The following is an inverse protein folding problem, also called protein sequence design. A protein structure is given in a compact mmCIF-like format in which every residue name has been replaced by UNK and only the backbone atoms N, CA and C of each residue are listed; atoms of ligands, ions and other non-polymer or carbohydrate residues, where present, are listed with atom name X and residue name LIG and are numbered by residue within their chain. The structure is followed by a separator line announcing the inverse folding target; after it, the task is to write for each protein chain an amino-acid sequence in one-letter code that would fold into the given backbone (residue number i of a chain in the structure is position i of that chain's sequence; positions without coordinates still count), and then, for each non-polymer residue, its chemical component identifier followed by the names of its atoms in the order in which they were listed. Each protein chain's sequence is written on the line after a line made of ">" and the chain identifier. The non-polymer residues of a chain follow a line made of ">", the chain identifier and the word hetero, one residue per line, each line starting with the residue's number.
data_IF_113973790815
#
_entry.id   IF_113973790815
#
_cell.length_a   1.000
_cell.length_b   1.000
_cell.length_c   1.000
_cell.angle_alpha   90.00
_cell.angle_beta   90.00
_cell.angle_gamma   90.00
#
_symmetry.space_group_name_H-M   'P 1'
#
loop_
_entity.id
_entity.type
_entity.pdbx_description
1 polymer ?
#
# COMPACT_ATOMS: atom_id res chain seq x y z
N UNK A 1 -9.01 35.26 -5.89
CA UNK A 1 -7.81 35.90 -6.82
C UNK A 1 -7.00 34.74 -6.86
N UNK A 2 -6.66 33.51 -7.98
CA UNK A 2 -5.60 32.79 -7.91
C UNK A 2 -3.89 33.44 -7.82
N UNK A 3 -3.25 33.09 -7.06
CA UNK A 3 -1.54 33.51 -6.30
C UNK A 3 -0.88 33.21 -7.88
N UNK A 4 -0.65 34.01 -8.74
CA UNK A 4 0.77 33.47 -9.68
C UNK A 4 1.63 32.74 -9.23
N UNK A 5 1.88 31.44 -10.20
CA UNK A 5 3.11 30.68 -9.95
C UNK A 5 3.63 30.97 -10.81
N UNK A 6 4.88 31.90 -10.76
CA UNK A 6 5.64 32.04 -11.43
C UNK A 6 7.22 31.27 -11.21
N UNK A 7 8.09 31.08 -12.28
CA UNK A 7 9.34 30.54 -11.67
C UNK A 7 9.97 31.08 -10.40
N UNK A 8 10.83 31.97 -10.28
CA UNK A 8 11.00 32.38 -8.81
C UNK A 8 10.38 31.90 -7.41
N UNK A 9 8.78 32.23 -7.73
CA UNK A 9 7.73 32.32 -6.59
C UNK A 9 7.40 30.68 -6.41
N UNK A 10 7.57 29.89 -7.39
CA UNK A 10 7.57 27.86 -7.06
C UNK A 10 8.80 28.07 -6.08
N UNK A 11 10.46 28.52 -6.77
CA UNK A 11 11.28 27.70 -6.19
C UNK A 11 11.70 28.32 -4.45
N UNK A 12 10.75 29.42 -4.18
CA UNK A 12 11.02 30.29 -2.93
C UNK A 12 10.05 29.08 -1.95
N UNK A 13 8.67 28.80 -2.67
CA UNK A 13 7.72 28.02 -1.86
C UNK A 13 8.58 27.03 -2.11
N UNK A 14 9.13 26.42 -2.48
CA UNK A 14 10.06 24.73 -2.31
C UNK A 14 11.28 25.10 -1.55
N UNK A 15 11.54 26.03 -1.63
CA UNK A 15 12.81 26.66 -0.34
C UNK A 15 12.10 26.93 0.88
N UNK A 16 11.36 27.13 0.99
CA UNK A 16 10.32 27.30 2.47
C UNK A 16 9.71 26.07 2.54
N UNK A 17 9.77 24.37 2.13
CA UNK A 17 9.52 23.44 2.54
C UNK A 17 10.12 22.90 3.70
N UNK A 18 9.94 22.72 5.37
CA UNK A 18 10.45 22.11 6.17
C UNK A 18 10.85 20.80 5.14
N UNK A 19 12.25 20.58 5.72
CA UNK A 19 13.32 19.41 5.94
C UNK A 19 13.07 18.46 7.16
N UNK A 20 12.42 17.41 7.00
CA UNK A 20 12.85 16.55 8.20
C UNK A 20 14.07 15.17 8.22
N UNK A 21 14.35 15.32 6.89
CA UNK A 21 15.43 13.95 6.53
C UNK A 21 16.68 14.90 7.22
N UNK A 22 17.33 13.32 8.25
CA UNK A 22 18.35 13.51 8.94
C UNK A 22 18.08 14.56 10.37
N UNK A 23 16.97 14.65 10.69
CA UNK A 23 16.83 15.45 11.64
C UNK A 23 17.16 17.07 11.55
N UNK A 24 17.38 17.32 10.24
CA UNK A 24 17.36 18.78 10.08
C UNK A 24 16.38 19.75 10.40
N UNK A 25 14.85 19.42 9.99
CA UNK A 25 13.66 20.02 10.93
C UNK A 25 14.16 21.94 9.85
N UNK A 26 14.52 21.85 9.14
CA UNK A 26 14.72 23.71 8.92
C UNK A 26 14.19 23.61 7.09
N UNK A 27 13.75 24.83 6.68
CA UNK A 27 13.45 25.32 6.08
C UNK A 27 14.84 24.78 4.44
N UNK A 28 14.15 23.95 3.54
CA UNK A 28 14.77 23.06 2.34
C UNK A 28 16.29 24.67 2.15
N UNK A 29 15.94 25.36 1.33
CA UNK A 29 16.33 26.94 1.12
C UNK A 29 17.58 27.04 2.37
N UNK A 30 17.46 27.30 3.25
CA UNK A 30 18.78 27.88 4.23
C UNK A 30 19.18 26.32 4.15
N UNK A 31 18.91 24.93 3.99
CA UNK A 31 19.80 23.61 4.15
C UNK A 31 20.36 23.51 2.79
N UNK A 32 19.80 24.37 1.97
CA UNK A 32 21.15 24.07 0.37
C UNK A 32 21.90 25.29 0.85
N UNK A 33 21.69 26.41 0.85
CA UNK A 33 22.74 27.44 1.18
C UNK A 33 23.56 27.20 2.45
N UNK A 34 23.25 26.06 3.25
CA UNK A 34 24.54 25.63 4.45
C UNK A 34 25.34 25.04 3.56
N UNK A 35 24.99 23.96 2.80
CA UNK A 35 25.38 22.41 2.16
C UNK A 35 25.21 21.74 2.89
N UNK A 36 24.39 21.53 3.84
CA UNK A 36 23.85 20.04 4.54
C UNK A 36 22.93 19.16 3.39
N UNK A 37 22.20 19.70 2.90
CA UNK A 37 21.34 18.98 1.78
C UNK A 37 22.31 19.17 0.74
N UNK A 38 22.92 18.32 -0.06
CA UNK A 38 23.36 17.82 -1.57
C UNK A 38 22.74 17.75 -2.05
N UNK A 39 22.95 18.24 -3.85
CA UNK A 39 22.16 17.69 -5.17
C UNK A 39 21.72 15.76 -4.48
N UNK A 40 22.44 14.85 -4.25
CA UNK A 40 22.17 13.65 -3.95
C UNK A 40 21.38 13.30 -3.20
N UNK A 41 20.93 14.45 -2.29
CA UNK A 41 19.99 14.28 -0.74
C UNK A 41 18.46 14.26 -1.75
N UNK A 42 18.56 15.53 -2.41
CA UNK A 42 17.66 16.23 -2.95
C UNK A 42 17.21 15.14 -4.30
N UNK A 43 18.17 14.25 -4.93
CA UNK A 43 17.80 13.16 -6.18
C UNK A 43 17.08 12.27 -5.41
N UNK A 44 17.60 12.01 -4.22
CA UNK A 44 17.16 11.03 -3.36
C UNK A 44 15.28 11.05 -2.44
N UNK A 45 15.28 12.17 -2.40
CA UNK A 45 14.01 12.99 -2.00
C UNK A 45 13.21 12.89 -3.15
N UNK A 46 13.20 13.47 -4.10
CA UNK A 46 12.07 13.65 -5.21
C UNK A 46 11.91 12.19 -5.84
N UNK A 47 12.73 10.99 -5.48
CA UNK A 47 12.91 10.04 -6.15
C UNK A 47 11.84 8.75 -5.02
N UNK A 48 12.51 9.13 -3.96
CA UNK A 48 12.19 7.37 -2.78
C UNK A 48 11.23 8.31 -1.60
N UNK A 49 11.44 9.84 -1.26
CA UNK A 49 11.12 10.12 -0.26
C UNK A 49 9.64 9.76 -0.17
N UNK A 50 8.51 9.73 0.88
CA UNK A 50 7.66 9.28 0.97
C UNK A 50 6.37 10.30 1.10
N UNK A 51 6.76 11.67 1.64
CA UNK A 51 6.13 12.94 2.14
C UNK A 51 5.86 13.53 0.19
N UNK A 52 4.59 13.76 -0.34
CA UNK A 52 4.54 14.67 -1.63
C UNK A 52 5.08 15.41 -1.77
N UNK A 53 4.88 16.48 -0.07
CA UNK A 53 5.44 18.10 -0.19
C UNK A 53 6.75 17.96 -0.51
N UNK A 54 7.46 17.03 0.57
CA UNK A 54 9.12 17.21 0.53
C UNK A 54 9.35 16.41 -1.33
N UNK A 55 9.26 15.66 -1.53
CA UNK A 55 9.49 15.06 -2.77
C UNK A 55 8.60 16.33 -4.45
N UNK A 56 8.12 17.13 -3.93
CA UNK A 56 7.65 17.68 -4.91
C UNK A 56 9.05 18.96 -4.65
N UNK A 57 9.10 19.49 -3.37
CA UNK A 57 10.05 20.32 -3.21
C UNK A 57 11.68 20.24 -3.54
N UNK A 58 11.77 18.94 -3.40
CA UNK A 58 13.07 18.52 -3.72
C UNK A 58 13.35 18.14 -5.54
N UNK A 59 11.84 18.27 -6.09
CA UNK A 59 12.17 17.63 -7.41
C UNK A 59 12.24 19.28 -8.17
N UNK A 60 11.65 20.12 -7.48
CA UNK A 60 11.68 21.77 -7.69
C UNK A 60 12.86 22.26 -7.98
N UNK A 61 13.60 22.13 -6.54
CA UNK A 61 15.00 22.71 -6.32
C UNK A 61 15.90 21.64 -7.29
N UNK A 62 15.47 20.66 -7.89
CA UNK A 62 16.53 20.04 -8.93
C UNK A 62 16.27 20.55 -10.40
N UNK A 63 15.42 21.15 -10.17
CA UNK A 63 15.01 21.73 -11.86
C UNK A 63 15.41 23.47 -11.53
N UNK A 64 15.33 23.96 -10.65
CA UNK A 64 15.36 25.43 -10.19
C UNK A 64 15.93 26.35 -11.42
N UNK A 65 17.35 25.85 -11.85
CA UNK A 65 17.50 26.58 -12.95
C UNK A 65 16.97 26.68 -14.63
N UNK A 66 16.04 25.79 -14.60
CA UNK A 66 15.08 25.37 -15.91
C UNK A 66 13.42 25.97 -15.38
N UNK A 67 13.40 26.08 -14.16
CA UNK A 67 11.92 26.54 -13.44
C UNK A 67 12.30 27.95 -14.06
N UNK A 68 13.20 28.96 -13.43
CA UNK A 68 13.24 30.29 -13.62
C UNK A 68 13.05 31.14 -14.22
N UNK A 69 12.50 30.40 -15.60
CA UNK A 69 12.03 31.15 -16.79
C UNK A 69 10.37 30.53 -16.88
N UNK A 70 9.80 30.27 -16.24
CA UNK A 70 8.54 29.74 -16.01
C UNK A 70 7.41 30.95 -16.02
N UNK A 71 6.29 31.10 -16.73
CA UNK A 71 6.05 32.49 -17.03
C UNK A 71 4.23 31.83 -17.18
N UNK A 72 4.17 30.45 -17.25
CA UNK A 72 2.39 29.59 -17.16
C UNK A 72 1.60 29.95 -16.43
N UNK A 73 0.49 30.17 -16.56
CA UNK A 73 -0.53 30.18 -15.83
C UNK A 73 -0.99 29.13 -15.32
N UNK A 74 -1.98 28.88 -14.19
CA UNK A 74 -2.05 27.88 -13.46
C UNK A 74 -3.64 27.08 -14.26
N UNK A 75 -4.09 28.30 -15.07
CA UNK A 75 -5.18 27.29 -15.93
C UNK A 75 -4.46 26.69 -17.17
N UNK A 76 -3.20 27.16 -17.84
CA UNK A 76 -2.65 26.81 -19.06
C UNK A 76 -1.67 25.83 -18.04
N UNK A 77 -1.51 25.52 -17.08
CA UNK A 77 -0.85 24.23 -16.51
C UNK A 77 -1.45 22.95 -16.60
N UNK A 78 -3.13 23.11 -16.37
CA UNK A 78 -4.14 22.67 -16.05
C UNK A 78 -4.30 21.62 -17.96
N UNK A 79 -4.61 22.62 -18.56
CA UNK A 79 -4.74 21.84 -19.90
C UNK A 79 -3.49 21.34 -20.71
N UNK A 80 -2.43 20.93 -19.91
CA UNK A 80 -0.93 20.22 -20.63
C UNK A 80 -1.70 19.26 -20.38
N UNK A 81 -1.49 18.10 -21.71
CA UNK A 81 -1.36 16.91 -21.62
C UNK A 81 -0.78 15.94 -20.49
N UNK A 82 -1.14 15.09 -19.98
CA UNK A 82 -0.38 14.05 -19.07
C UNK A 82 0.17 12.72 -20.12
N UNK A 83 1.02 12.23 -21.05
CA UNK A 83 1.52 11.38 -21.28
C UNK A 83 1.56 10.20 -20.75
N UNK A 84 2.06 10.27 -19.58
CA UNK A 84 2.20 9.14 -18.35
C UNK A 84 0.74 8.42 -18.38
N UNK A 85 1.62 6.80 -17.66
CA UNK A 85 0.90 5.90 -17.83
C UNK A 85 -0.56 5.93 -18.99
N UNK A 86 -0.22 6.29 -20.19
CA UNK A 86 -1.24 6.25 -21.11
C UNK A 86 -2.41 6.62 -21.16
N UNK A 87 -2.70 7.94 -20.10
CA UNK A 87 -3.50 8.45 -19.94
C UNK A 87 -4.17 9.57 -20.87
N UNK A 88 -3.03 10.46 -21.51
CA UNK A 88 -2.84 11.09 -22.36
C UNK A 88 -4.18 12.55 -22.24
N UNK A 89 -4.69 13.20 -21.45
CA UNK A 89 -5.79 13.85 -20.92
C UNK A 89 -5.03 14.92 -19.99
N UNK A 90 -5.70 16.55 -20.08
CA UNK A 90 -5.28 17.21 -19.45
C UNK A 90 -4.88 17.20 -17.92
N UNK A 91 -3.37 17.70 -17.30
CA UNK A 91 -3.65 17.27 -16.52
C UNK A 91 -4.42 17.73 -15.40
N UNK A 92 -4.88 19.17 -15.42
CA UNK A 92 -5.83 19.57 -14.80
C UNK A 92 -7.00 18.79 -14.34
N UNK A 93 -7.60 18.44 -15.31
CA UNK A 93 -9.01 17.00 -15.03
C UNK A 93 -8.74 15.60 -14.85
N UNK A 94 -7.92 15.29 -14.40
CA UNK A 94 -6.65 14.35 -14.24
C UNK A 94 -6.39 14.79 -12.46
N UNK A 95 -6.21 15.51 -12.22
CA UNK A 95 -5.67 16.30 -10.57
C UNK A 95 -7.43 16.31 -10.36
N UNK A 96 -8.60 16.68 -10.74
CA UNK A 96 -9.92 16.92 -10.13
C UNK A 96 -10.51 15.91 -10.22
N UNK A 97 -10.59 14.59 -11.10
CA UNK A 97 -10.75 13.46 -10.50
C UNK A 97 -9.83 12.52 -9.98
N UNK A 98 -9.11 13.09 -9.63
CA UNK A 98 -8.19 12.68 -8.28
C UNK A 98 -7.41 11.22 -8.61
N UNK A 99 -7.01 11.36 -10.01
CA UNK A 99 -6.22 10.18 -11.05
C UNK A 99 -5.07 10.56 -10.89
N UNK A 100 -4.91 11.34 -11.16
CA UNK A 100 -3.06 11.72 -10.39
C UNK A 100 -3.08 13.40 -9.01
N UNK A 101 -1.93 12.85 -8.31
CA UNK A 101 -1.56 13.45 -7.64
C UNK A 101 -0.57 14.58 -7.41
N UNK A 102 -0.34 15.12 -5.65
CA UNK A 102 0.86 15.75 -5.86
C UNK A 102 2.06 14.83 -5.81
N UNK A 103 2.24 13.81 -6.09
CA UNK A 103 3.37 12.61 -5.86
C UNK A 103 3.68 12.56 -7.13
N UNK A 104 2.69 12.49 -8.07
CA UNK A 104 2.61 11.86 -9.94
C UNK A 104 3.40 13.34 -10.04
N UNK A 105 3.05 14.79 -9.69
CA UNK A 105 3.03 15.81 -10.10
C UNK A 105 4.61 16.41 -9.95
N UNK A 106 5.23 15.74 -8.96
CA UNK A 106 6.78 15.75 -8.45
C UNK A 106 7.67 14.82 -8.99
N UNK A 107 6.88 13.94 -9.58
CA UNK A 107 7.65 12.54 -10.40
C UNK A 107 7.77 12.98 -11.94
N UNK A 108 6.86 14.27 -12.05
CA UNK A 108 6.71 14.95 -13.62
C UNK A 108 7.62 15.77 -13.64
N UNK A 109 7.93 16.18 -12.36
CA UNK A 109 8.90 17.35 -12.33
C UNK A 109 9.69 16.92 -12.75
N UNK A 110 10.20 16.16 -11.61
CA UNK A 110 11.62 15.59 -12.04
C UNK A 110 12.37 14.78 -12.91
N UNK A 111 11.77 14.09 -13.76
CA UNK A 111 11.72 12.99 -14.95
C UNK A 111 11.16 13.25 -15.62
N UNK A 112 9.99 14.14 -16.25
CA UNK A 112 9.57 14.73 -17.81
C UNK A 112 10.23 15.56 -18.84
N UNK A 113 10.32 14.46 -19.78
CA UNK A 113 11.32 14.95 -20.92
C UNK A 113 10.63 16.27 -21.48
N UNK A 114 9.45 16.39 -21.78
CA UNK A 114 9.09 17.80 -22.15
C UNK A 114 8.83 18.71 -21.11
N UNK A 115 9.68 19.91 -21.74
CA UNK A 115 9.87 20.85 -20.72
C UNK A 115 8.29 21.61 -20.61
N UNK A 116 7.43 21.98 -21.19
CA UNK A 116 5.89 21.83 -20.72
C UNK A 116 5.33 21.37 -19.74
N UNK A 117 5.56 19.84 -20.23
CA UNK A 117 4.78 19.28 -19.18
C UNK A 117 5.79 19.38 -17.44
N UNK A 118 7.14 19.37 -17.21
CA UNK A 118 7.71 19.80 -16.00
C UNK A 118 7.35 21.15 -15.78
N UNK A 119 7.40 22.11 -16.48
CA UNK A 119 6.64 23.53 -15.99
C UNK A 119 5.30 23.61 -15.58
N UNK A 120 4.50 22.78 -15.89
CA UNK A 120 2.89 22.60 -15.39
C UNK A 120 2.86 21.95 -14.58
N UNK A 121 3.57 21.00 -14.27
CA UNK A 121 3.45 20.10 -13.06
C UNK A 121 4.09 20.46 -11.84
N UNK A 122 4.96 21.75 -12.24
CA UNK A 122 5.54 22.58 -11.33
C UNK A 122 4.54 23.31 -10.48
N UNK A 123 3.94 24.25 -11.08
CA UNK A 123 2.54 25.26 -10.98
C UNK A 123 1.37 24.65 -10.45
N UNK A 124 1.10 23.38 -10.92
CA UNK A 124 -0.07 22.78 -10.25
C UNK A 124 0.47 22.23 -8.81
N UNK A 125 1.73 21.71 -8.84
CA UNK A 125 2.25 20.94 -7.45
C UNK A 125 2.72 22.64 -6.48
N UNK A 126 2.70 23.52 -7.05
CA UNK A 126 2.82 25.08 -6.04
C UNK A 126 1.67 25.26 -5.72
N UNK A 127 0.42 25.26 -6.39
CA UNK A 127 -0.91 25.41 -5.90
C UNK A 127 -1.36 24.53 -4.95
N UNK A 128 -1.11 23.07 -4.81
CA UNK A 128 -1.16 22.15 -3.88
C UNK A 128 -0.35 22.42 -2.64
N UNK A 129 0.94 22.69 -2.73
CA UNK A 129 1.46 22.75 -1.62
C UNK A 129 1.23 24.15 -0.46
N UNK A 130 0.95 25.11 -1.46
CA UNK A 130 0.69 26.48 -0.90
C UNK A 130 -0.75 26.71 -0.31
N UNK A 131 -1.51 25.65 -0.73
CA UNK A 131 -2.89 25.40 0.20
C UNK A 131 -2.49 25.04 1.31
N UNK A 132 -1.51 23.80 1.36
CA UNK A 132 -1.68 22.91 2.67
C UNK A 132 -0.42 23.57 3.63
N UNK A 133 0.36 24.74 2.99
CA UNK A 133 1.09 25.32 3.91
C UNK A 133 0.65 26.47 4.45
N UNK A 134 -0.89 27.28 4.39
CA UNK A 134 -1.42 28.27 4.29
C UNK A 134 -2.94 28.13 4.55
N UNK A 135 -3.69 27.38 5.85
CA UNK A 135 -4.74 26.92 5.25
C UNK A 135 -5.57 27.80 5.18
N UNK A 136 -6.97 27.84 4.69
CA UNK A 136 -7.70 29.23 4.60
C UNK A 136 -7.71 29.74 5.87
N UNK A 137 -7.44 30.76 6.06
CA UNK A 137 -8.46 31.39 7.26
C UNK A 137 -9.58 31.10 7.42
N UNK A 138 -9.87 30.41 8.40
CA UNK A 138 -11.71 30.15 8.97
C UNK A 138 -12.47 31.62 8.45
N UNK A 139 -13.32 31.53 7.20
CA UNK A 139 -14.08 32.47 7.30
C UNK A 139 -15.03 32.22 8.28
N UNK A 140 -14.98 33.33 9.09
CA UNK A 140 -15.82 33.81 9.96
C UNK A 140 -17.29 33.52 9.28
N UNK A 141 -18.29 32.13 9.50
CA UNK A 141 -19.33 32.07 9.31
C UNK A 141 -20.12 33.07 10.79
N UNK A 142 -20.22 34.51 10.41
CA UNK A 142 -20.91 35.22 11.80
C UNK A 142 -21.82 36.16 10.62
N UNK A 143 -23.03 36.33 10.42
CA UNK A 143 -24.13 36.61 9.56
C UNK A 143 -23.90 35.92 8.30
N UNK A 144 -25.33 35.21 8.45
CA UNK A 144 -26.54 35.30 8.23
C UNK A 144 -27.28 34.04 8.16
N UNK A 145 -27.86 34.00 9.56
CA UNK A 145 -28.97 33.05 10.19
C UNK A 145 -29.97 33.31 11.21
N UNK A 146 -30.46 34.54 11.08
CA UNK A 146 -31.39 35.38 12.02
C UNK A 146 -32.59 35.70 11.24
N UNK A 147 -33.14 34.69 10.60
CA UNK A 147 -34.73 35.09 10.41
C UNK A 147 -35.32 33.67 10.80
N UNK A 148 -36.34 33.84 11.80
CA UNK A 148 -37.69 32.94 12.21
C UNK A 148 -38.22 32.50 11.21
N UNK A 149 -37.77 30.70 11.20
CA UNK A 149 -39.22 30.30 10.53
C UNK A 149 -40.73 30.62 10.74
N UNK A 150 -41.42 30.90 9.82
CA UNK A 150 -42.53 31.06 9.97
C UNK A 150 -43.42 29.90 10.30
N UNK A 151 -44.63 29.66 11.45
CA UNK A 151 -45.57 28.93 11.89
C UNK A 151 -46.46 28.23 11.03
N UNK A 152 -46.79 27.40 10.40
CA UNK A 152 -47.95 26.73 10.38
C UNK A 152 -48.20 25.92 10.84
N UNK A 153 -49.45 25.70 11.18
CA UNK A 153 -50.05 25.41 12.35
C UNK A 153 -50.45 23.49 12.27
N UNK A 154 -50.32 22.65 13.10
CA UNK A 154 -50.48 21.54 13.35
C UNK A 154 -52.17 20.82 13.00
N UNK A 155 -52.36 20.44 11.76
CA UNK A 155 -53.52 19.93 11.92
C UNK A 155 -54.15 18.39 12.45
N UNK A 156 -54.33 18.24 13.25
CA UNK A 156 -54.89 16.63 13.67
C UNK A 156 -55.67 15.96 12.93
N UNK A 157 -54.90 15.11 12.84
CA UNK A 157 -56.24 13.76 12.03
C UNK A 157 -57.37 13.14 13.13
N UNK A 158 -58.78 13.62 13.31
CA UNK A 158 -59.51 12.95 14.13
C UNK A 158 -59.18 10.84 13.54
N UNK A 159 -59.56 10.54 15.27
CA UNK A 159 -59.68 8.99 15.71
C UNK A 159 -60.99 8.20 15.45
N UNK A 160 -61.52 8.08 13.88
CA UNK A 160 -62.53 7.04 13.37
C UNK A 160 -62.15 5.41 13.42
N UNK A 161 -63.21 4.90 14.53
CA UNK A 161 -63.51 3.40 14.76
C UNK A 161 -64.17 2.75 13.72
N UNK A 162 -63.14 1.93 13.57
CA UNK A 162 -63.79 0.54 12.33
C UNK A 162 -63.21 -0.89 13.05
N UNK A 163 -64.02 -1.52 13.33
CA UNK A 163 -64.26 -2.99 13.60
C UNK A 163 -63.16 -4.03 12.79
N UNK A 164 -62.78 -5.15 13.13
CA UNK A 164 -61.71 -5.86 12.60
C UNK A 164 -62.18 -6.61 11.81
N UNK A 165 -60.93 -6.71 10.70
CA UNK A 165 -61.63 -8.27 9.67
C UNK A 165 -60.57 -8.98 10.15
N UNK A 166 -61.11 -9.99 9.94
CA UNK A 166 -60.61 -11.88 9.57
C UNK A 166 -59.02 -12.01 9.74
N UNK A 167 -58.42 -13.08 10.27
CA UNK A 167 -56.81 -13.73 10.43
C UNK A 167 -56.78 -13.82 8.42
N UNK A 168 -55.59 -13.21 8.21
CA UNK A 168 -54.72 -13.15 7.26
C UNK A 168 -53.59 -13.11 7.49
N UNK A 169 -53.51 -14.41 7.32
CA UNK A 169 -51.87 -15.27 7.62
C UNK A 169 -51.04 -15.05 7.51
N UNK A 170 -50.04 -13.93 8.19
CA UNK A 170 -48.70 -13.99 7.64
C UNK A 170 -48.06 -14.27 6.62
N UNK A 171 -47.25 -13.49 5.70
CA UNK A 171 -46.32 -14.49 5.37
C UNK A 171 -44.95 -15.10 6.17
N UNK A 172 -44.30 -15.98 6.12
CA UNK A 172 -43.64 -16.50 7.13
C UNK A 172 -42.84 -14.90 6.97
N UNK A 173 -41.89 -15.07 8.44
CA UNK A 173 -40.94 -13.74 7.79
C UNK A 173 -40.05 -14.14 7.63
N UNK A 174 -39.11 -14.20 6.45
CA UNK A 174 -38.36 -14.96 5.92
C UNK A 174 -37.58 -13.92 6.74
N UNK A 175 -36.97 -14.51 8.28
CA UNK A 175 -35.34 -13.91 8.72
C UNK A 175 -34.40 -14.07 7.35
N UNK A 176 -34.49 -12.74 7.12
CA UNK A 176 -33.39 -12.05 5.83
C UNK A 176 -31.89 -12.81 6.14
N UNK A 177 -31.52 -13.69 4.94
CA UNK A 177 -29.98 -14.57 5.70
C UNK A 177 -29.03 -13.23 6.27
N UNK A 178 -28.89 -12.86 7.67
CA UNK A 178 -28.02 -12.13 8.02
C UNK A 178 -26.78 -11.71 7.06
N UNK A 179 -26.74 -10.53 6.34
CA UNK A 179 -25.81 -10.30 5.42
C UNK A 179 -24.95 -10.57 5.77
N UNK A 180 -23.83 -11.40 5.22
CA UNK A 180 -22.31 -11.39 6.10
C UNK A 180 -21.60 -10.72 5.61
N UNK A 181 -20.18 -10.73 6.27
CA UNK A 181 -18.90 -9.46 6.00
C UNK A 181 -18.73 -9.45 4.81
N UNK A 182 -18.60 -8.18 4.66
CA UNK A 182 -18.42 -7.64 2.88
C UNK A 182 -16.77 -7.63 2.65
N UNK A 183 -16.34 -8.82 2.01
CA UNK A 183 -15.19 -8.82 2.08
C UNK A 183 -14.49 -8.69 0.26
N UNK A 184 -13.87 -6.98 0.20
CA UNK A 184 -12.88 -7.04 -0.69
C UNK A 184 -11.56 -6.97 -1.17
N UNK A 185 -11.21 -7.99 -1.90
CA UNK A 185 -9.81 -8.29 -2.51
C UNK A 185 -9.15 -6.84 -3.42
N UNK A 186 -8.17 -6.31 -2.49
CA UNK A 186 -7.37 -5.15 -3.29
C UNK A 186 -6.45 -5.71 -4.61
N UNK A 187 -5.33 -5.44 -4.43
CA UNK A 187 -4.16 -5.71 -5.61
C UNK A 187 -4.24 -6.84 -6.09
N UNK A 188 -4.01 -7.31 -7.04
CA UNK A 188 -3.38 -8.23 -7.75
C UNK A 188 -2.09 -9.00 -7.75
N UNK A 189 -1.60 -7.64 -6.97
CA UNK A 189 0.22 -7.49 -7.34
C UNK A 189 0.82 -8.61 -6.68
N UNK A 190 0.27 -9.14 -5.88
CA UNK A 190 0.57 -10.67 -4.97
C UNK A 190 0.63 -12.02 -5.86
N UNK A 191 0.05 -11.99 -6.26
CA UNK A 191 -0.61 -13.07 -7.63
C UNK A 191 0.47 -12.62 -8.77
N UNK A 192 0.48 -11.75 -9.06
CA UNK A 192 1.81 -11.20 -10.68
C UNK A 192 3.16 -11.45 -9.84
N UNK A 193 3.67 -10.95 -8.35
CA UNK A 193 4.61 -11.55 -7.59
C UNK A 193 4.60 -12.78 -7.59
N UNK A 194 4.04 -13.69 -7.60
CA UNK A 194 4.03 -15.25 -8.21
C UNK A 194 4.27 -15.88 -9.14
N UNK A 195 3.57 -15.38 -9.82
CA UNK A 195 3.64 -15.49 -11.27
C UNK A 195 5.21 -15.01 -11.87
N UNK A 196 5.95 -14.25 -11.52
CA UNK A 196 7.36 -13.95 -11.46
C UNK A 196 8.08 -14.95 -10.86
N UNK A 197 7.79 -14.78 -9.84
CA UNK A 197 8.85 -16.00 -9.07
C UNK A 197 8.91 -17.32 -9.56
N UNK A 198 7.76 -17.61 -9.94
CA UNK A 198 7.36 -19.09 -10.26
C UNK A 198 8.24 -19.58 -11.88
N UNK A 199 7.94 -18.25 -12.61
CA UNK A 199 8.87 -18.33 -13.90
C UNK A 199 9.93 -18.10 -13.39
N UNK A 200 10.86 -17.55 -12.72
CA UNK A 200 12.10 -17.35 -12.30
C UNK A 200 12.57 -19.17 -11.83
N UNK A 201 11.71 -19.64 -11.05
CA UNK A 201 11.99 -20.45 -10.39
C UNK A 201 12.21 -22.19 -11.71
N UNK A 202 11.30 -21.85 -13.07
CA UNK A 202 11.51 -23.17 -13.54
C UNK A 202 12.51 -22.64 -14.95
N UNK A 203 12.64 -20.95 -15.33
CA UNK A 203 13.70 -20.66 -15.86
C UNK A 203 15.27 -21.50 -15.26
N UNK A 204 15.66 -21.29 -13.71
CA UNK A 204 16.77 -21.72 -13.17
C UNK A 204 16.66 -22.82 -13.41
N UNK A 205 15.49 -24.00 -13.41
CA UNK A 205 15.63 -25.29 -13.32
C UNK A 205 15.55 -26.00 -14.66
N UNK A 206 15.22 -25.13 -15.58
CA UNK A 206 15.50 -25.52 -16.97
C UNK A 206 17.05 -25.06 -17.44
N UNK A 207 17.69 -24.09 -16.87
CA UNK A 207 19.17 -23.93 -17.29
C UNK A 207 19.80 -24.81 -16.50
N UNK A 208 19.65 -25.72 -15.47
CA UNK A 208 20.31 -26.53 -14.86
C UNK A 208 20.16 -27.63 -15.27
N UNK A 209 18.66 -27.79 -15.78
CA UNK A 209 18.50 -29.26 -16.98
C UNK A 209 19.59 -29.29 -18.10
N UNK A 210 19.44 -27.93 -18.50
CA UNK A 210 20.96 -27.41 -19.91
C UNK A 210 21.70 -27.66 -19.54
N UNK A 211 22.56 -27.84 -18.34
CA UNK A 211 23.88 -27.51 -17.93
C UNK A 211 23.99 -29.26 -17.54
N UNK A 212 23.12 -30.41 -17.08
CA UNK A 212 23.20 -31.31 -17.15
C UNK A 212 23.33 -32.38 -18.34
N UNK A 213 22.19 -32.01 -18.74
CA UNK A 213 22.59 -32.55 -20.64
C UNK A 213 23.74 -32.23 -20.99
N UNK A 214 23.78 -31.14 -21.30
CA UNK A 214 25.54 -30.60 -21.93
C UNK A 214 26.73 -31.10 -21.31
N UNK A 215 26.95 -31.45 -19.83
CA UNK A 215 27.59 -31.97 -19.64
C UNK A 215 27.77 -33.49 -19.86
N UNK A 216 26.48 -33.87 -19.93
CA UNK A 216 26.37 -35.70 -20.15
C UNK A 216 26.52 -35.54 -21.40
N UNK A 217 26.35 -35.04 -22.61
CA UNK A 217 26.31 -35.13 -23.94
C UNK A 217 28.03 -35.11 -24.25
N UNK A 218 28.39 -33.81 -23.85
CA UNK A 218 30.05 -33.93 -23.82
C UNK A 218 30.49 -35.17 -23.13
N UNK A 219 30.58 -35.57 -22.43
CA UNK A 219 31.01 -36.81 -21.41
C UNK A 219 30.86 -38.37 -22.20
N UNK A 220 29.49 -38.32 -22.56
CA UNK A 220 29.60 -39.11 -24.12
C UNK A 220 30.19 -39.36 -25.31
N UNK A 221 30.39 -38.38 -25.27
CA UNK A 221 30.92 -38.18 -26.74
C UNK A 221 32.07 -38.13 -26.56
N UNK A 222 32.92 -38.09 -25.85
CA UNK A 222 34.42 -38.50 -24.94
C UNK A 222 34.82 -39.37 -24.83
N UNK A 223 33.89 -40.57 -23.90
CA UNK A 223 33.65 -42.10 -23.94
C UNK A 223 33.31 -42.81 -25.57
N UNK A 224 32.58 -42.40 -26.28
CA UNK A 224 32.08 -43.23 -28.04
C UNK A 224 33.75 -42.66 -28.64
N UNK A 225 34.00 -41.92 -28.49
CA UNK A 225 35.27 -41.56 -29.21
C UNK A 225 36.44 -41.86 -29.01
N UNK A 226 36.98 -42.47 -27.49
CA UNK A 226 37.73 -43.00 -26.79
C UNK A 226 37.37 -45.04 -27.15
N UNK A 227 36.40 -44.86 -27.18
CA UNK A 227 35.88 -46.93 -27.06
C UNK A 227 36.02 -47.25 -28.68
N UNK A 228 35.84 -46.34 -29.57
CA UNK A 228 35.88 -46.98 -30.75
C UNK A 228 37.36 -46.42 -31.65
N UNK A 229 38.28 -45.75 -30.46
CA UNK A 229 39.37 -44.80 -31.14
C UNK A 229 39.26 -44.41 -32.67
N UNK A 230 38.10 -43.71 -32.76
CA UNK A 230 37.98 -42.74 -33.76
C UNK A 230 38.67 -41.55 -33.70
N UNK A 231 38.83 -40.54 -32.48
CA UNK A 231 39.73 -39.39 -32.63
C UNK A 231 40.61 -39.17 -31.19
N UNK A 232 41.58 -38.81 -31.27
CA UNK A 232 42.00 -38.86 -30.20
C UNK A 232 42.04 -37.05 -29.44
N UNK A 233 41.07 -37.31 -28.00
CA UNK A 233 39.80 -36.52 -27.40
C UNK A 233 40.44 -35.26 -27.01
N UNK A 234 41.13 -34.24 -27.00
CA UNK A 234 41.79 -33.72 -25.58
C UNK A 234 41.48 -33.53 -24.52
N UNK A 235 42.26 -33.50 -23.51
CA UNK A 235 41.69 -33.54 -21.79
C UNK A 235 40.48 -32.47 -21.80
N UNK A 236 40.96 -30.95 -22.35
CA UNK A 236 40.05 -29.97 -22.55
C UNK A 236 38.63 -30.25 -22.27
N UNK A 237 38.10 -31.33 -23.18
CA UNK A 237 36.51 -31.75 -23.36
C UNK A 237 35.95 -31.90 -21.52
N UNK A 238 36.77 -32.55 -21.06
CA UNK A 238 36.68 -33.12 -19.46
C UNK A 238 36.23 -32.02 -18.21
N UNK A 239 37.10 -30.81 -18.91
CA UNK A 239 37.35 -29.52 -18.00
C UNK A 239 36.30 -28.80 -18.61
N UNK A 240 35.78 -28.70 -20.13
CA UNK A 240 34.50 -28.18 -20.37
C UNK A 240 33.32 -29.27 -19.51
N UNK A 241 33.18 -30.06 -19.28
CA UNK A 241 31.88 -30.65 -18.94
C UNK A 241 31.97 -30.57 -17.22
N UNK A 242 33.21 -30.44 -17.03
CA UNK A 242 33.38 -30.05 -15.56
C UNK A 242 32.60 -28.84 -14.82
N UNK A 243 32.98 -27.69 -16.00
CA UNK A 243 32.82 -26.54 -15.46
C UNK A 243 31.13 -26.18 -15.78
N UNK A 244 30.54 -27.06 -16.48
CA UNK A 244 29.08 -26.95 -16.82
C UNK A 244 28.52 -27.56 -15.14
N UNK A 245 28.95 -28.40 -14.96
CA UNK A 245 28.69 -28.98 -13.28
C UNK A 245 28.86 -28.26 -12.25
N UNK A 246 29.84 -27.49 -12.25
CA UNK A 246 30.12 -26.55 -11.17
C UNK A 246 29.11 -24.92 -11.29
N UNK A 247 28.68 -24.81 -12.68
CA UNK A 247 27.60 -24.23 -13.09
C UNK A 247 26.71 -24.23 -12.78
N UNK A 248 26.08 -25.51 -12.48
CA UNK A 248 25.28 -25.96 -11.55
C UNK A 248 24.72 -26.32 -10.77
N UNK A 249 25.94 -26.52 -9.43
CA UNK A 249 26.18 -26.23 -8.12
C UNK A 249 25.94 -24.89 -8.11
N UNK A 250 26.16 -23.57 -8.69
CA UNK A 250 25.94 -22.42 -8.15
C UNK A 250 24.89 -21.78 -8.27
N UNK A 251 23.92 -22.80 -8.96
CA UNK A 251 22.64 -22.53 -9.19
C UNK A 251 21.63 -22.73 -8.58
N UNK A 252 22.03 -24.27 -7.64
CA UNK A 252 21.48 -25.08 -6.47
C UNK A 252 20.98 -24.55 -5.59
N UNK A 253 21.66 -23.36 -5.01
CA UNK A 253 20.94 -22.47 -3.50
C UNK A 253 20.08 -21.78 -3.81
N UNK A 254 20.13 -20.80 -5.03
CA UNK A 254 19.59 -20.33 -5.22
C UNK A 254 17.77 -20.91 -5.81
N UNK A 255 18.01 -21.66 -6.70
CA UNK A 255 16.77 -22.49 -6.60
C UNK A 255 15.90 -22.87 -5.84
N UNK A 256 17.15 -23.59 -4.22
CA UNK A 256 15.91 -23.80 -3.32
C UNK A 256 15.88 -22.69 -2.42
N UNK A 257 16.03 -21.28 -2.49
CA UNK A 257 15.84 -20.55 -1.75
C UNK A 257 14.56 -19.75 -2.20
N UNK A 258 14.36 -20.21 -3.79
CA UNK A 258 13.15 -19.76 -4.70
C UNK A 258 11.92 -20.35 -4.44
N UNK A 259 12.23 -21.90 -4.03
CA UNK A 259 11.43 -22.82 -3.72
C UNK A 259 10.77 -22.14 -1.85
N UNK A 260 11.90 -22.28 -1.24
CA UNK A 260 11.07 -22.02 0.29
C UNK A 260 10.63 -20.53 0.15
N UNK A 261 11.21 -19.73 -0.52
CA UNK A 261 10.24 -18.42 -0.92
C UNK A 261 8.67 -18.79 -0.89
N UNK A 262 8.94 -19.46 -2.25
CA UNK A 262 7.40 -19.66 -2.84
C UNK A 262 6.76 -20.57 -1.91
N UNK A 263 7.16 -21.37 -0.92
CA UNK A 263 6.39 -22.16 -0.09
C UNK A 263 6.16 -21.21 1.29
N UNK A 264 6.99 -20.76 1.59
CA UNK A 264 6.46 -19.58 2.51
C UNK A 264 5.31 -18.57 2.45
N UNK A 265 5.11 -18.13 1.12
CA UNK A 265 4.58 -17.33 0.35
C UNK A 265 3.01 -18.22 0.28
N UNK A 266 2.79 -19.30 -0.16
CA UNK A 266 1.62 -20.15 -0.27
C UNK A 266 1.13 -20.06 1.00
N UNK A 267 1.92 -20.60 2.36
CA UNK A 267 1.57 -20.47 3.80
C UNK A 267 0.92 -19.20 4.19
N UNK A 268 1.30 -17.75 3.71
CA UNK A 268 0.65 -16.61 3.90
C UNK A 268 -0.68 -16.34 3.19
N UNK A 269 -0.47 -16.97 2.23
CA UNK A 269 -1.96 -17.20 1.14
C UNK A 269 -2.75 -17.98 2.09
N UNK A 270 -2.89 -18.99 2.46
CA UNK A 270 -3.68 -20.10 3.05
C UNK A 270 -4.04 -19.57 4.36
N UNK A 271 -3.04 -18.52 5.29
CA UNK A 271 -3.14 -17.57 6.56
C UNK A 271 -4.56 -16.57 6.37
N UNK A 272 -4.36 -15.66 5.48
CA UNK A 272 -5.08 -14.68 5.04
C UNK A 272 -6.42 -15.16 4.48
N UNK A 273 -6.57 -15.91 3.84
CA UNK A 273 -8.02 -16.94 4.00
C UNK A 273 -8.57 -17.46 4.83
N UNK A 274 -7.94 -18.32 5.70
CA UNK A 274 -8.05 -18.65 6.97
C UNK A 274 -8.64 -17.34 7.95
N UNK A 275 -7.82 -16.20 7.83
CA UNK A 275 -8.30 -15.22 8.96
C UNK A 275 -9.48 -14.58 7.84
N UNK A 276 -9.85 -14.06 6.69
CA UNK A 276 -11.26 -14.13 6.01
C UNK A 276 -12.32 -15.03 6.31
N UNK A 277 -12.23 -16.13 6.44
CA UNK A 277 -13.16 -16.88 6.94
C UNK A 277 -13.54 -17.33 8.36
N UNK A 278 -12.58 -16.94 8.72
CA UNK A 278 -12.62 -16.60 10.49
C UNK A 278 -13.56 -15.71 10.60
N UNK A 279 -13.21 -14.84 10.07
CA UNK A 279 -13.57 -12.88 10.10
C UNK A 279 -15.24 -13.00 9.27
N UNK A 280 -15.49 -13.73 8.31
CA UNK A 280 -17.38 -13.78 7.64
C UNK A 280 -17.65 -14.93 8.40
N UNK A 281 -17.32 -15.63 9.65
CA UNK A 281 -18.42 -16.47 10.72
C UNK A 281 -18.66 -15.61 11.73
N UNK A 282 -18.10 -14.76 12.21
CA UNK A 282 -18.10 -14.18 13.80
C UNK A 282 -18.40 -12.85 13.35
N UNK A 283 -18.79 -12.51 12.08
CA UNK A 283 -19.03 -10.56 12.23
C UNK A 283 -20.45 -10.82 10.56
N UNK A 284 -21.14 -9.39 10.88
CA UNK A 284 -22.18 -9.07 10.07
C UNK A 284 -22.05 -7.90 9.07
N UNK A 285 -22.84 -7.69 7.67
CA UNK A 285 -22.55 -6.68 6.87
C UNK A 285 -22.53 -5.46 7.34
N UNK A 286 -22.67 -5.10 8.54
CA UNK A 286 -21.96 -3.76 9.33
C UNK A 286 -20.33 -3.61 8.97
N UNK A 287 -19.76 -4.85 8.73
CA UNK A 287 -18.30 -4.57 8.97
C UNK A 287 -17.96 -5.35 7.05
N UNK A 288 -16.67 -4.49 6.75
CA UNK A 288 -15.89 -4.82 5.52
C UNK A 288 -14.62 -4.83 5.92
N UNK A 289 -13.89 -5.90 5.03
CA UNK A 289 -12.84 -7.00 5.31
C UNK A 289 -12.41 -5.95 4.21
N UNK A 290 -11.05 -5.54 4.10
CA UNK A 290 -10.31 -5.01 2.77
C UNK A 290 -9.16 -5.69 2.82
N UNK A 291 -8.99 -6.50 1.80
CA UNK A 291 -7.52 -7.45 1.53
C UNK A 291 -6.34 -6.98 0.65
N UNK A 292 -4.89 -7.06 0.95
CA UNK A 292 -3.99 -6.69 -0.06
C UNK A 292 -3.95 -5.01 -0.50
N UNK A 293 -4.38 -3.88 0.66
CA UNK A 293 -4.55 -2.71 0.78
C UNK A 293 -3.47 -2.07 0.10
N UNK A 294 -3.12 -1.60 -0.94
CA UNK A 294 -2.07 -0.70 -1.54
C UNK A 294 -2.18 0.77 -1.96
N UNK A 295 -1.68 1.41 -0.37
CA UNK A 295 -1.90 3.16 -0.66
C UNK A 295 -1.03 3.55 -2.02
N UNK A 296 -1.77 4.69 -1.95
CA UNK A 296 -1.68 5.68 -3.20
C UNK A 296 0.08 6.14 -3.11
N UNK A 297 1.09 5.98 -4.13
CA UNK A 297 2.48 6.58 -3.59
C UNK A 297 3.60 5.11 -3.06
N UNK A 298 3.18 4.04 -2.71
CA UNK A 298 3.55 2.76 -1.99
C UNK A 298 3.54 1.69 -2.85
N UNK A 299 4.46 1.01 -2.55
CA UNK A 299 4.70 -0.52 -3.09
C UNK A 299 4.23 -1.33 -2.32
N UNK A 300 4.25 -1.56 -1.01
CA UNK A 300 3.95 -2.54 -0.28
C UNK A 300 2.46 -2.28 0.34
N UNK A 301 1.87 -3.60 0.91
CA UNK A 301 0.69 -3.81 1.11
C UNK A 301 0.11 -3.72 2.44
N UNK A 302 -0.98 -3.58 2.80
CA UNK A 302 -1.56 -3.82 4.15
C UNK A 302 -2.02 -5.16 4.13
N UNK A 303 -2.09 -6.13 4.54
CA UNK A 303 -2.55 -7.23 4.68
C UNK A 303 -3.84 -7.49 4.62
N UNK A 304 -4.70 -6.95 5.49
CA UNK A 304 -6.25 -6.31 5.87
C UNK A 304 -6.19 -4.85 6.25
N UNK A 305 -7.44 -4.49 6.33
CA UNK A 305 -7.54 -3.83 6.71
C UNK A 305 -9.25 -4.10 7.39
N UNK A 306 -9.92 -4.05 8.52
CA UNK A 306 -11.40 -4.60 8.97
C UNK A 306 -11.58 -3.15 9.17
N UNK A 307 -13.29 -2.64 8.87
CA UNK A 307 -13.81 -1.41 9.21
C UNK A 307 -15.31 -1.50 9.52
N UNK A 308 -15.26 -1.33 10.32
CA UNK A 308 -16.84 -1.43 11.51
C UNK A 308 -17.15 -0.64 12.07
N UNK A 309 -18.77 -1.06 12.91
CA UNK A 309 -19.15 0.17 13.85
C UNK A 309 -17.83 0.62 14.95
N UNK A 310 -16.82 -0.09 15.34
CA UNK A 310 -16.32 -0.06 16.47
C UNK A 310 -14.96 0.51 15.98
N UNK A 311 -14.83 0.92 14.49
CA UNK A 311 -13.68 1.58 14.51
C UNK A 311 -13.09 0.75 13.07
N UNK A 312 -11.84 0.75 13.12
CA UNK A 312 -10.75 0.46 11.81
C UNK A 312 -9.57 0.00 11.96
N UNK A 313 -9.35 -1.30 12.00
CA UNK A 313 -8.51 -2.25 12.61
C UNK A 313 -6.85 -2.20 10.81
N UNK A 314 -5.96 -1.95 11.06
CA UNK A 314 -4.68 -2.97 10.03
C UNK A 314 -4.49 -4.42 10.99
N UNK A 315 -4.59 -4.89 9.92
CA UNK A 315 -4.13 -6.41 10.16
C UNK A 315 -3.09 -6.40 9.26
N UNK A 316 -2.02 -7.27 10.08
CA UNK A 316 -0.83 -8.25 10.01
C UNK A 316 -0.86 -9.64 10.10
N UNK A 317 -1.10 -9.86 9.49
CA UNK A 317 -1.38 -11.41 9.31
C UNK A 317 0.02 -12.33 9.47
N UNK A 318 0.69 -12.99 10.47
CA UNK A 318 1.41 -14.23 10.04
C UNK A 318 1.04 -15.29 10.35
N UNK A 319 1.57 -16.07 9.88
CA UNK A 319 1.64 -17.74 9.27
C UNK A 319 3.01 -18.53 10.22
N UNK A 320 4.07 -17.90 10.81
CA UNK A 320 5.01 -18.80 11.13
C UNK A 320 4.87 -20.07 11.97
N UNK A 321 5.74 -20.88 11.96
CA UNK A 321 6.14 -22.56 11.61
C UNK A 321 6.86 -22.40 13.09
N UNK A 322 6.84 -23.40 13.79
CA UNK A 322 7.02 -23.63 14.85
C UNK A 322 6.85 -22.65 16.08
N UNK A 323 7.83 -22.43 17.23
CA UNK A 323 7.15 -22.12 18.48
C UNK A 323 8.05 -20.78 18.74
N UNK A 324 6.73 -19.80 19.35
CA UNK A 324 6.91 -18.21 19.00
C UNK A 324 6.92 -17.40 20.52
N UNK A 325 7.20 -16.73 20.52
CA UNK A 325 6.81 -15.61 21.77
C UNK A 325 6.92 -14.15 21.44
N UNK A 326 6.07 -13.78 21.95
CA UNK A 326 6.08 -11.92 22.07
C UNK A 326 6.25 -11.44 24.02
N UNK A 327 6.94 -10.69 23.99
CA UNK A 327 7.24 -10.04 25.10
C UNK A 327 6.81 -8.77 24.89
N UNK A 328 6.19 -7.95 25.81
CA UNK A 328 5.97 -6.31 25.37
C UNK A 328 6.46 -6.56 23.53
N UNK A 329 7.30 -5.36 23.08
CA UNK A 329 7.97 -4.97 21.49
C UNK A 329 8.79 -5.98 20.66
N UNK A 330 9.21 -7.52 21.83
CA UNK A 330 9.70 -8.29 21.42
C UNK A 330 9.18 -9.55 21.00
N UNK A 331 9.38 -9.66 19.35
CA UNK A 331 9.19 -11.07 19.15
C UNK A 331 10.35 -12.38 18.90
N UNK A 332 10.58 -13.03 19.19
CA UNK A 332 11.10 -14.04 19.33
C UNK A 332 10.91 -15.67 18.67
N UNK A 333 11.57 -16.31 17.82
CA UNK A 333 10.93 -18.01 17.45
C UNK A 333 12.38 -18.73 18.41
N UNK A 334 11.69 -20.05 18.80
CA UNK A 334 12.84 -20.59 19.16
C UNK A 334 13.36 -21.98 18.37
N UNK A 335 14.65 -22.18 19.02
CA UNK A 335 15.58 -22.74 17.83
C UNK A 335 16.53 -23.86 18.86
N UNK A 336 15.78 -24.96 18.98
CA UNK A 336 16.47 -25.81 20.06
C UNK A 336 16.14 -25.55 21.01
N UNK A 337 16.85 -25.50 22.37
CA UNK A 337 16.74 -24.57 23.79
C UNK A 337 16.23 -23.10 23.48
N UNK A 338 17.12 -22.47 22.53
CA UNK A 338 17.61 -20.91 22.67
C UNK A 338 16.07 -20.53 21.63
N UNK A 339 15.99 -18.72 21.79
CA UNK A 339 15.26 -18.10 21.67
C UNK A 339 15.75 -16.84 21.10
N UNK A 340 15.75 -17.08 19.61
CA UNK A 340 16.07 -15.75 19.05
C UNK A 340 14.82 -15.29 18.43
N UNK A 341 15.36 -13.59 18.80
CA UNK A 341 15.12 -12.83 18.14
C UNK A 341 14.48 -12.64 16.80
N UNK A 342 13.16 -11.96 16.61
CA UNK A 342 12.66 -11.94 14.99
C UNK A 342 13.66 -10.45 14.27
N UNK A 343 14.14 -10.43 12.83
CA UNK A 343 14.78 -9.59 12.23
C UNK A 343 13.75 -8.48 12.30
N UNK A 344 12.34 -9.19 11.70
CA UNK A 344 11.53 -8.12 11.91
C UNK A 344 10.62 -8.49 12.97
N UNK A 345 9.82 -7.56 13.46
CA UNK A 345 8.89 -7.31 14.60
C UNK A 345 7.54 -7.43 13.83
N UNK A 346 6.61 -7.70 13.73
CA UNK A 346 5.27 -8.08 13.40
C UNK A 346 4.51 -7.09 14.30
N UNK A 347 4.55 -6.86 15.57
CA UNK A 347 4.01 -5.78 16.21
C UNK A 347 4.63 -4.27 15.33
N UNK A 348 5.84 -4.24 15.12
CA UNK A 348 6.01 -3.10 14.77
C UNK A 348 5.40 -2.73 13.12
N UNK A 349 5.41 -3.89 12.25
CA UNK A 349 4.72 -4.25 11.05
C UNK A 349 3.14 -3.57 11.23
N UNK A 350 2.58 -4.24 11.92
CA UNK A 350 1.08 -3.65 12.57
C UNK A 350 1.22 -2.15 12.75
N UNK A 351 2.05 -1.38 13.60
CA UNK A 351 1.95 -0.26 14.06
C UNK A 351 2.31 0.73 13.42
N UNK A 352 3.23 0.17 11.44
CA UNK A 352 3.37 0.77 10.57
C UNK A 352 2.39 1.12 9.12
N UNK A 353 1.54 -0.08 9.55
CA UNK A 353 0.56 -0.05 8.79
C UNK A 353 -0.70 0.52 9.15
N UNK A 354 -0.69 0.20 10.24
CA UNK A 354 -2.15 1.34 10.95
C UNK A 354 -1.90 2.82 10.99
N UNK A 355 -0.84 3.22 11.17
CA UNK A 355 -0.17 4.95 11.04
C UNK A 355 -0.38 4.94 9.61
N UNK A 356 0.33 4.03 8.50
CA UNK A 356 -0.05 4.63 6.94
C UNK A 356 -1.20 4.71 6.97
N UNK A 357 -2.06 3.91 6.92
CA UNK A 357 -3.45 3.50 6.67
C UNK A 357 -4.45 4.97 7.68
N UNK A 358 -3.85 5.60 8.43
CA UNK A 358 -3.99 6.68 9.39
C UNK A 358 -3.78 8.04 8.79
N UNK A 359 -2.59 8.42 7.97
CA UNK A 359 -2.16 9.36 7.52
C UNK A 359 -2.86 9.57 6.03
N UNK A 360 -2.99 8.37 5.54
CA UNK A 360 -3.94 8.55 4.12
C UNK A 360 -5.05 8.89 4.30
N UNK A 361 -6.05 8.33 4.79
CA UNK A 361 -7.48 8.93 5.88
C UNK A 361 -7.37 10.39 6.22
N UNK A 362 -6.43 10.90 7.11
CA UNK A 362 -6.11 12.02 7.06
C UNK A 362 -5.81 13.06 5.85
N UNK A 363 -5.24 12.60 4.98
CA UNK A 363 -5.28 13.21 3.52
C UNK A 363 -6.29 13.13 2.89
N UNK A 364 -7.28 12.09 3.24
CA UNK A 364 -9.00 12.45 2.29
C UNK A 364 -9.91 12.94 3.39
N UNK A 365 -9.26 13.81 4.31
CA UNK A 365 -10.39 14.96 4.92
C UNK A 365 -11.54 13.68 5.51
N UNK A 366 -10.96 12.50 6.08
CA UNK A 366 -11.60 11.34 6.96
C UNK A 366 -10.63 10.79 8.05
N UNK A 367 -10.40 11.82 8.93
CA UNK A 367 -9.27 11.17 10.12
C UNK A 367 -10.01 10.68 10.78
N UNK A 368 -8.98 9.45 11.05
CA UNK A 368 -9.56 8.41 12.15
C UNK A 368 -8.58 7.64 12.72
N UNK A 369 -8.41 7.57 13.46
CA UNK A 369 -7.49 6.37 14.02
C UNK A 369 -7.62 4.97 14.09
N UNK A 370 -6.79 4.30 13.73
CA UNK A 370 -6.49 3.14 12.88
C UNK A 370 -5.74 2.36 13.89
N UNK A 371 -6.47 1.28 14.80
CA UNK A 371 -5.72 0.44 15.79
C UNK A 371 -4.95 -0.54 14.86
N UNK A 372 -3.60 -0.74 15.28
CA UNK A 372 -3.10 -2.18 14.96
C UNK A 372 -2.88 -3.44 15.24
N UNK A 373 -3.16 -4.37 14.40
CA UNK A 373 -3.50 -5.98 15.30
C UNK A 373 -2.71 -6.59 15.04
N UNK A 374 -1.42 -7.86 15.39
CA UNK A 374 -1.26 -9.31 15.06
C UNK A 374 -2.33 -9.97 14.32
N UNK A 375 -2.80 -10.82 13.37
CA UNK A 375 -3.35 -11.57 13.64
C UNK A 375 -2.08 -13.01 13.57
N UNK A 376 -2.32 -13.86 14.39
CA UNK A 376 -1.66 -15.01 14.24
C UNK A 376 -2.54 -16.04 13.58
N UNK A 377 -2.33 -16.63 12.41
CA UNK A 377 -2.85 -17.23 11.74
C UNK A 377 -2.33 -18.71 12.07
N UNK A 378 -1.43 -19.16 12.55
CA UNK A 378 -0.53 -20.33 12.91
C UNK A 378 -1.56 -20.82 13.69
N UNK A 379 -1.40 -22.11 13.59
CA UNK A 379 -1.68 -23.43 14.57
C UNK A 379 -0.80 -23.58 15.67
N UNK A 380 0.66 -22.38 15.33
CA UNK A 380 1.83 -23.16 16.13
C UNK A 380 1.98 -22.39 17.54
N UNK A 381 2.67 -23.01 18.68
CA UNK A 381 2.50 -22.42 19.63
C UNK A 381 2.91 -20.82 19.83
N UNK A 382 2.28 -20.31 20.23
CA UNK A 382 2.75 -18.54 21.00
C UNK A 382 2.41 -18.81 22.29
N UNK A 383 3.57 -17.90 22.67
CA UNK A 383 3.63 -17.61 24.15
C UNK A 383 3.45 -15.75 24.16
N UNK A 384 2.11 -15.24 25.21
CA UNK A 384 2.02 -13.70 25.13
C UNK A 384 2.14 -13.40 26.16
N UNK A 385 2.77 -12.33 26.08
CA UNK A 385 3.20 -11.60 27.97
C UNK A 385 3.39 -10.18 27.59
N UNK A 386 1.95 -9.46 28.21
CA UNK A 386 2.04 -8.30 27.44
C UNK A 386 2.34 -7.66 26.28
N UNK A 387 1.83 -8.29 25.50
CA UNK A 387 2.23 -7.71 23.89
C UNK A 387 2.08 -6.23 23.74
N UNK A 388 2.77 -5.40 23.31
CA UNK A 388 2.79 -3.77 22.59
C UNK A 388 1.94 -3.46 21.81
N UNK A 389 1.15 -4.56 20.75
CA UNK A 389 0.17 -4.64 19.94
C UNK A 389 -0.74 -5.98 20.37
N UNK A 390 -2.02 -5.61 20.60
CA UNK A 390 -2.64 -6.80 20.86
C UNK A 390 -2.37 -7.87 19.78
N UNK A 391 -2.91 -9.53 20.05
CA UNK A 391 -2.57 -10.20 19.13
C UNK A 391 -4.03 -10.87 19.06
N UNK A 392 -4.46 -11.35 17.64
CA UNK A 392 -5.50 -11.84 17.52
C UNK A 392 -5.53 -13.40 17.54
N UNK A 393 -5.32 -14.23 17.98
CA UNK A 393 -4.98 -16.02 17.70
C UNK A 393 -6.57 -16.38 17.29
N UNK A 394 -6.79 -17.13 15.72
CA UNK A 394 -7.43 -17.74 15.41
C UNK A 394 -7.86 -18.31 16.13
N UNK A 395 -7.36 -19.64 16.72
CA UNK A 395 -7.50 -20.60 17.66
C UNK A 395 -8.41 -20.15 18.76
N UNK A 396 -8.03 -18.74 19.08
CA UNK A 396 -9.00 -18.29 19.99
C UNK A 396 -9.94 -17.06 20.04
N UNK A 397 -11.11 -17.23 19.05
CA UNK A 397 -12.08 -16.62 18.27
C UNK A 397 -12.85 -15.67 19.67
N UNK A 398 -13.57 -15.65 20.42
CA UNK A 398 -13.85 -15.11 21.32
C UNK A 398 -13.33 -13.79 21.69
N UNK A 399 -11.95 -13.97 22.19
CA UNK A 399 -10.84 -12.60 22.21
C UNK A 399 -11.13 -11.90 21.17
N UNK A 400 -11.15 -11.99 19.71
CA UNK A 400 -11.80 -11.23 18.82
C UNK A 400 -12.73 -10.34 19.14
N UNK A 401 -13.95 -11.34 19.21
CA UNK A 401 -15.16 -10.75 19.58
C UNK A 401 -15.34 -9.41 19.99
N UNK A 402 -14.57 -10.16 21.80
CA UNK A 402 -14.27 -8.86 22.65
C UNK A 402 -13.75 -7.87 22.54
N UNK A 403 -12.53 -7.53 21.78
CA UNK A 403 -11.61 -6.86 21.50
C UNK A 403 -12.43 -5.55 20.43
N UNK A 404 -12.97 -6.65 19.64
CA UNK A 404 -14.16 -5.51 18.37
C UNK A 404 -15.17 -4.59 19.27
N UNK A 405 -15.48 -5.24 20.55
CA UNK A 405 -16.72 -4.46 20.95
C UNK A 405 -16.27 -3.76 21.76
N UNK A 406 -14.52 -3.70 22.42
CA UNK A 406 -14.05 -2.03 23.17
C UNK A 406 -13.36 -1.08 21.77
N UNK A 407 -13.92 -1.49 20.79
CA UNK A 407 -13.33 -0.84 19.71
C UNK A 407 -13.88 0.88 19.66
N UNK A 408 -12.97 1.79 19.83
CA UNK A 408 -14.04 3.09 19.61
C UNK A 408 -14.87 2.99 18.39
N UNK A 409 -16.21 4.03 18.79
CA UNK A 409 -17.39 3.98 18.18
C UNK A 409 -16.74 4.72 16.77
N UNK A 410 -17.44 4.44 15.46
CA UNK A 410 -16.94 5.08 14.19
C UNK A 410 -18.62 5.31 13.57
N UNK A 411 -18.75 6.63 13.43
CA UNK A 411 -19.89 7.37 12.76
C UNK A 411 -20.14 6.21 11.73
N UNK A 412 -21.48 6.50 10.72
CA UNK A 412 -21.69 5.71 10.02
C UNK A 412 -21.33 6.37 8.77
N UNK A 413 -21.75 7.78 8.79
CA UNK A 413 -21.14 8.75 7.31
C UNK A 413 -19.83 8.69 7.34
N UNK A 414 -19.16 8.54 7.97
CA UNK A 414 -17.74 8.63 7.91
C UNK A 414 -16.84 7.09 8.03
N UNK A 415 -17.73 6.17 8.63
CA UNK A 415 -17.66 4.48 8.04
C UNK A 415 -17.89 4.82 6.55
N UNK A 416 -19.32 5.13 5.97
CA UNK A 416 -19.38 5.03 4.33
C UNK A 416 -18.40 5.63 3.48
N UNK A 417 -17.84 6.59 4.06
CA UNK A 417 -16.75 7.60 3.42
C UNK A 417 -15.49 6.84 3.42
N UNK A 418 -15.20 5.94 4.05
CA UNK A 418 -14.00 5.82 4.28
C UNK A 418 -14.04 4.16 3.85
N UNK A 419 -15.13 3.63 3.35
CA UNK A 419 -15.45 2.40 2.31
C UNK A 419 -15.02 2.62 1.05
N UNK A 420 -15.72 4.00 0.73
CA UNK A 420 -15.81 4.33 -0.83
C UNK A 420 -14.36 5.13 -0.94
N UNK A 421 -13.75 5.42 -0.23
CA UNK A 421 -12.02 6.01 -0.28
C UNK A 421 -10.90 4.89 -0.53
N UNK A 422 -11.18 3.20 0.09
CA UNK A 422 -10.48 2.30 0.13
C UNK A 422 -11.22 1.34 -1.12
N UNK A 423 -12.59 1.46 -1.63
CA UNK A 423 -13.22 0.57 -2.85
C UNK A 423 -12.44 1.93 -4.05
N UNK A 424 -12.67 2.85 -4.27
CA UNK A 424 -11.95 3.45 -5.16
C UNK A 424 -10.46 3.46 -5.03
N UNK A 425 -9.84 3.70 -4.14
CA UNK A 425 -8.12 3.37 -4.58
C UNK A 425 -7.87 2.15 -4.62
N UNK A 426 -8.77 1.18 -4.52
CA UNK A 426 -8.57 -0.34 -4.70
C UNK A 426 -8.99 -0.64 -6.40
N UNK A 427 -9.85 0.21 -6.93
CA UNK A 427 -10.11 0.06 -8.12
C UNK A 427 -9.14 0.97 -9.07
N UNK A 428 -7.99 2.11 -8.60
CA UNK A 428 -7.39 2.46 -9.39
C UNK A 428 -5.70 1.56 -9.13
N UNK A 429 -5.95 1.16 -8.30
CA UNK A 429 -4.38 -0.07 -8.58
C UNK A 429 -4.76 -1.29 -8.74
N UNK A 430 -6.05 -1.56 -9.50
CA UNK A 430 -6.21 -2.81 -10.43
C UNK A 430 -5.96 -2.34 -11.57
N UNK A 431 -6.55 -1.02 -12.45
CA UNK A 431 -6.20 -0.20 -13.30
C UNK A 431 -4.93 -0.17 -13.42
N UNK A 432 -3.92 -0.05 -12.60
CA UNK A 432 -2.66 0.04 -12.92
C UNK A 432 -1.64 -1.36 -12.89
N UNK A 433 -2.44 -1.93 -12.31
CA UNK A 433 -1.88 -3.48 -11.97
C UNK A 433 -1.61 -4.30 -13.43
N UNK A 434 -3.01 -4.44 -14.09
CA UNK A 434 -3.17 -4.79 -15.58
C UNK A 434 -2.46 -4.41 -16.84
N UNK A 435 -1.32 -3.45 -16.25
CA UNK A 435 -0.73 -3.29 -17.54
C UNK A 435 0.72 -3.58 -17.25
#
# INVERSE_FOLDING_TARGET
>A
MSKEWRGPAIIELAASVIWPIKKLNRPLGELLASGEVKERDLRWAAKKYYDPKIKWAAAVELQAQNLRRVTLTPAAARQVVWPFKNLNRPSGDLLDEHIINLHDLAYAVANAHAAQLRNATAVLGAEIVYRRLTPPERQTLTMQSNQPAPTTPFTTPTRATARPPAATSLPPVTLRPTQALQIINGSNYLTQQLRRKRRWTIILAMAMLYLWLGALFISMTVVIMQFFQLAQVPPGWNVAAGVLLVGALFILPRSKRLVAESENYKKGLVGEKRVAVALRRGLNHHWTLFRNVILPGRQDDIDAVLVGPNGIYALEIKTFSGDHRNIGNSWQRKYGPIWRKLSRSPGRQARGNAQRLHDYLQQCDAPVWVEPRVVWASRSKLILKKPAVPVWQLTRGKFIGEDLTRGKHLEEATRHQIVALLKANNLSQRQNGDK
#
